data_IF_714858955578
#
_entry.id   IF_714858955578
#
_cell.length_a   1.000
_cell.length_b   1.000
_cell.length_c   1.000
_cell.angle_alpha   90.00
_cell.angle_beta   90.00
_cell.angle_gamma   90.00
#
_symmetry.space_group_name_H-M   'P 1'
#
loop_
_entity.id
_entity.type
_entity.pdbx_description
1 polymer ?
#
# COMPACT_ATOMS: atom_id res chain seq x y z
N UNK A 1 8.52 -29.28 10.56
CA UNK A 1 9.94 -30.36 10.27
C UNK A 1 10.67 -29.20 9.58
N UNK A 2 11.67 -28.52 10.35
CA UNK A 2 12.45 -27.91 9.38
C UNK A 2 14.26 -29.03 8.67
N UNK A 3 13.95 -28.35 7.50
CA UNK A 3 15.40 -29.23 7.32
C UNK A 3 16.61 -28.35 6.82
N UNK A 4 17.75 -28.48 7.00
CA UNK A 4 19.04 -28.11 6.54
C UNK A 4 19.71 -28.46 5.33
N UNK A 5 19.57 -28.27 3.69
CA UNK A 5 20.33 -28.89 2.35
C UNK A 5 21.17 -28.03 2.11
N UNK A 6 22.57 -28.56 1.79
CA UNK A 6 23.66 -27.97 0.79
C UNK A 6 23.86 -28.54 -0.78
N UNK A 7 22.90 -29.83 -1.02
CA UNK A 7 23.45 -29.81 -2.47
C UNK A 7 21.61 -30.19 -2.93
N UNK A 8 21.71 -30.25 -4.39
CA UNK A 8 20.05 -30.59 -5.15
C UNK A 8 19.87 -31.72 -4.44
N UNK A 9 20.84 -32.87 -4.17
CA UNK A 9 19.57 -34.10 -3.89
C UNK A 9 19.26 -33.83 -2.51
N UNK A 10 19.70 -33.22 -1.66
CA UNK A 10 19.13 -33.10 -0.46
C UNK A 10 17.83 -32.00 -0.17
N UNK A 11 17.82 -31.30 -1.32
CA UNK A 11 16.87 -30.11 -1.28
C UNK A 11 15.62 -30.69 -2.07
N UNK A 12 15.59 -31.96 -3.23
CA UNK A 12 14.50 -32.58 -3.64
C UNK A 12 14.11 -33.36 -3.42
N UNK A 13 14.96 -34.40 -1.72
CA UNK A 13 14.71 -35.02 -0.62
C UNK A 13 13.75 -34.39 0.24
N UNK A 14 14.24 -33.01 0.01
CA UNK A 14 13.35 -32.13 1.18
C UNK A 14 11.70 -31.50 0.85
N UNK A 15 12.36 -31.23 -0.27
CA UNK A 15 10.43 -30.76 -1.13
C UNK A 15 9.65 -32.73 -1.17
N UNK A 16 10.03 -33.02 -1.12
CA UNK A 16 9.56 -34.52 -1.75
C UNK A 16 8.45 -34.70 -0.62
N UNK A 17 9.26 -34.66 0.54
CA UNK A 17 9.14 -35.00 1.96
C UNK A 17 8.10 -33.86 2.55
N UNK A 18 7.91 -32.75 2.04
CA UNK A 18 7.24 -31.71 2.13
C UNK A 18 7.43 -30.65 3.67
N UNK A 19 9.20 -30.62 3.86
CA UNK A 19 9.48 -30.01 4.66
C UNK A 19 9.00 -28.61 4.55
N UNK A 20 8.52 -28.77 6.00
CA UNK A 20 7.83 -26.81 6.56
C UNK A 20 8.77 -25.80 6.15
N UNK A 21 10.16 -25.89 6.59
CA UNK A 21 10.87 -24.75 5.91
C UNK A 21 12.05 -25.58 5.76
N UNK A 22 12.76 -25.21 4.67
CA UNK A 22 13.98 -25.53 4.02
C UNK A 22 15.28 -24.60 4.36
N UNK A 23 16.28 -24.76 4.74
CA UNK A 23 17.72 -24.22 5.20
C UNK A 23 18.66 -24.10 4.18
N UNK A 24 18.80 -24.06 3.23
CA UNK A 24 19.86 -23.48 2.27
C UNK A 24 21.22 -23.00 2.59
N UNK A 25 22.00 -23.85 2.86
CA UNK A 25 23.63 -23.81 3.37
C UNK A 25 24.14 -24.12 2.23
N UNK A 26 24.70 -23.64 0.64
CA UNK A 26 25.50 -24.27 -0.13
C UNK A 26 26.25 -23.23 -0.61
N UNK A 27 27.41 -23.84 -0.73
CA UNK A 27 29.19 -22.97 -0.96
C UNK A 27 28.65 -22.32 -2.39
N UNK A 28 29.37 -21.16 -2.42
CA UNK A 28 29.83 -20.43 -2.99
C UNK A 28 29.76 -20.72 -4.61
N UNK A 29 28.74 -20.55 -5.57
CA UNK A 29 28.67 -20.82 -7.04
C UNK A 29 27.72 -22.39 -6.94
N UNK A 30 27.60 -22.94 -5.92
CA UNK A 30 26.58 -23.87 -6.16
C UNK A 30 25.08 -23.53 -6.33
N UNK A 31 24.44 -23.56 -7.43
CA UNK A 31 23.42 -23.21 -7.58
C UNK A 31 22.17 -24.65 -7.11
N UNK A 32 21.34 -24.26 -6.41
CA UNK A 32 19.91 -25.10 -6.47
C UNK A 32 18.65 -24.14 -6.90
N UNK A 33 18.34 -25.40 -8.00
CA UNK A 33 17.04 -25.46 -8.28
C UNK A 33 15.42 -25.78 -7.39
N UNK A 34 14.51 -24.84 -7.70
CA UNK A 34 13.29 -25.41 -6.99
C UNK A 34 12.41 -24.89 -8.23
N UNK A 35 11.95 -26.23 -8.92
CA UNK A 35 11.49 -26.51 -10.08
C UNK A 35 10.09 -26.69 -9.65
N UNK A 36 9.23 -27.27 -8.61
CA UNK A 36 8.03 -27.94 -8.51
C UNK A 36 7.52 -27.99 -7.01
N UNK A 37 7.90 -26.97 -6.32
CA UNK A 37 7.98 -26.87 -4.53
C UNK A 37 6.58 -26.41 -4.12
N UNK A 38 5.47 -26.56 -4.84
CA UNK A 38 4.16 -26.53 -4.28
C UNK A 38 3.80 -25.59 -3.55
N UNK A 39 4.32 -24.11 -3.66
CA UNK A 39 4.73 -23.59 -2.32
C UNK A 39 5.59 -23.55 -1.01
N UNK A 40 6.60 -24.30 -1.79
CA UNK A 40 8.05 -24.34 -0.35
C UNK A 40 8.31 -22.95 0.00
N UNK A 41 8.42 -23.10 1.43
CA UNK A 41 8.94 -21.99 2.12
C UNK A 41 10.81 -22.58 2.71
N UNK A 42 11.71 -21.35 1.46
CA UNK A 42 12.89 -22.10 1.32
C UNK A 42 13.60 -20.84 2.36
N UNK A 43 14.99 -21.05 3.18
CA UNK A 43 15.62 -19.87 3.87
C UNK A 43 17.32 -20.01 3.06
N UNK A 44 17.69 -19.01 2.16
CA UNK A 44 18.80 -19.37 1.12
C UNK A 44 20.03 -18.28 2.83
N UNK A 45 20.66 -19.31 2.57
CA UNK A 45 21.87 -18.50 3.62
C UNK A 45 22.98 -18.41 3.40
N UNK A 46 24.45 -17.37 3.90
CA UNK A 46 25.48 -17.14 3.49
C UNK A 46 25.51 -17.08 1.83
N UNK A 47 26.57 -17.64 1.49
CA UNK A 47 26.77 -17.00 0.14
C UNK A 47 25.67 -18.01 -0.95
N UNK A 48 24.63 -18.47 -0.51
CA UNK A 48 23.73 -19.26 -1.50
C UNK A 48 23.44 -18.57 -2.89
N UNK A 49 23.46 -19.55 -3.86
CA UNK A 49 23.07 -19.56 -4.51
C UNK A 49 21.77 -20.54 -5.24
N UNK A 50 20.62 -19.38 -5.06
CA UNK A 50 19.11 -19.72 -5.37
C UNK A 50 18.29 -19.62 -6.88
N UNK A 51 17.73 -20.81 -7.56
CA UNK A 51 16.81 -20.26 -8.66
C UNK A 51 15.42 -21.04 -8.18
N UNK A 52 14.29 -20.46 -8.05
CA UNK A 52 12.97 -20.55 -7.28
C UNK A 52 11.63 -20.08 -8.31
N UNK A 53 11.50 -21.00 -9.40
CA UNK A 53 10.44 -21.48 -10.34
C UNK A 53 9.19 -22.35 -9.11
N UNK A 54 7.91 -21.50 -9.93
CA UNK A 54 6.84 -22.34 -9.63
C UNK A 54 6.35 -21.69 -7.75
N UNK A 55 5.35 -20.37 -7.50
CA UNK A 55 4.94 -19.93 -6.68
C UNK A 55 5.83 -20.13 -5.30
N UNK A 56 6.90 -20.34 -5.12
CA UNK A 56 7.81 -20.47 -4.10
C UNK A 56 7.58 -19.02 -3.05
N UNK A 57 8.46 -19.19 -1.78
CA UNK A 57 8.55 -18.08 -0.94
C UNK A 57 10.28 -18.36 -0.61
N UNK A 58 11.17 -17.69 -0.91
CA UNK A 58 11.96 -17.78 -0.58
C UNK A 58 12.43 -16.24 -0.03
N UNK A 59 13.28 -16.52 1.38
CA UNK A 59 14.08 -15.17 2.18
C UNK A 59 15.36 -15.85 2.41
N UNK A 60 16.15 -14.76 1.70
CA UNK A 60 17.43 -14.38 1.62
C UNK A 60 18.39 -13.61 2.43
N UNK A 61 19.15 -14.50 2.81
CA UNK A 61 19.92 -13.91 4.04
C UNK A 61 21.86 -14.23 4.13
N UNK A 62 22.48 -13.46 3.98
CA UNK A 62 23.70 -13.35 3.78
C UNK A 62 24.11 -12.54 2.37
N UNK A 63 25.06 -12.96 1.89
CA UNK A 63 25.77 -12.61 -0.08
C UNK A 63 24.83 -13.83 -0.87
N UNK A 64 23.63 -13.73 -0.73
CA UNK A 64 23.06 -14.57 -1.59
C UNK A 64 22.55 -14.19 -2.82
N UNK A 65 22.52 -14.99 -3.70
CA UNK A 65 21.97 -15.08 -5.10
C UNK A 65 20.84 -15.04 -5.57
N UNK A 66 19.11 -15.03 -5.64
CA UNK A 66 18.14 -15.49 -5.73
C UNK A 66 17.51 -15.32 -7.25
N UNK A 67 17.11 -16.25 -8.40
CA UNK A 67 16.81 -16.06 -9.34
C UNK A 67 15.20 -16.43 -8.93
N UNK A 68 14.09 -15.68 -9.34
CA UNK A 68 12.79 -16.38 -9.42
C UNK A 68 11.44 -15.84 -9.97
N UNK A 69 11.24 -16.90 -10.21
CA UNK A 69 9.86 -17.22 -11.33
C UNK A 69 8.66 -17.73 -11.41
N UNK A 70 7.65 -17.80 -11.73
CA UNK A 70 6.86 -16.74 -10.45
C UNK A 70 7.22 -17.33 -8.78
N UNK A 71 8.02 -16.58 -8.07
CA UNK A 71 8.10 -16.60 -6.61
C UNK A 71 8.21 -15.16 -5.95
N UNK A 72 7.50 -15.38 -4.75
CA UNK A 72 7.88 -14.51 -3.89
C UNK A 72 9.21 -14.67 -2.93
N UNK A 73 9.99 -13.30 -2.81
CA UNK A 73 11.44 -13.44 -2.39
C UNK A 73 10.96 -12.09 -0.87
N UNK A 74 12.00 -12.69 -0.03
CA UNK A 74 11.97 -11.41 1.12
C UNK A 74 13.45 -11.38 1.21
N UNK A 75 14.00 -10.24 1.37
CA UNK A 75 15.50 -9.79 1.80
C UNK A 75 15.96 -9.42 3.03
N UNK A 76 17.12 -10.05 3.56
CA UNK A 76 17.15 -9.19 5.14
C UNK A 76 18.81 -8.83 5.53
N UNK A 77 19.65 -9.05 4.29
CA UNK A 77 21.19 -8.86 4.20
C UNK A 77 21.40 -7.97 3.06
N UNK A 78 22.76 -7.80 2.90
CA UNK A 78 22.90 -6.90 1.22
C UNK A 78 23.13 -8.60 0.00
N UNK A 79 22.61 -8.58 -0.96
CA UNK A 79 21.92 -9.59 -1.99
C UNK A 79 22.03 -9.34 -3.50
N UNK A 80 22.13 -9.55 -4.21
CA UNK A 80 22.00 -9.97 -5.63
C UNK A 80 19.85 -10.45 -6.15
N UNK A 81 19.51 -10.03 -6.57
CA UNK A 81 17.79 -11.18 -6.94
C UNK A 81 17.36 -10.40 -8.30
N UNK A 82 17.15 -11.42 -9.32
CA UNK A 82 16.64 -11.39 -10.78
C UNK A 82 14.91 -12.30 -10.46
N UNK A 83 14.34 -11.45 -11.12
CA UNK A 83 13.08 -12.18 -11.30
C UNK A 83 12.62 -11.75 -12.58
N UNK A 84 12.08 -12.83 -13.01
CA UNK A 84 11.62 -12.43 -14.40
C UNK A 84 9.87 -12.68 -14.87
N UNK A 85 8.90 -13.44 -13.74
CA UNK A 85 7.22 -13.40 -13.91
C UNK A 85 6.82 -12.83 -12.77
N UNK A 86 5.72 -13.04 -12.76
CA UNK A 86 5.09 -12.06 -11.22
C UNK A 86 5.60 -12.87 -10.12
N UNK A 87 5.83 -11.81 -9.31
CA UNK A 87 6.79 -11.99 -8.31
C UNK A 87 6.77 -10.71 -7.38
N UNK A 88 6.32 -11.01 -5.82
CA UNK A 88 6.70 -9.53 -4.71
C UNK A 88 8.08 -9.85 -4.44
N UNK A 89 8.47 -8.89 -3.93
CA UNK A 89 9.94 -9.06 -3.60
C UNK A 89 9.95 -7.68 -2.71
N UNK A 90 10.38 -8.27 -1.19
CA UNK A 90 10.76 -6.91 -0.17
C UNK A 90 11.74 -6.81 0.33
N UNK A 91 12.81 -6.03 0.01
CA UNK A 91 14.34 -5.43 0.65
C UNK A 91 14.28 -4.65 1.90
N UNK A 92 14.73 -4.90 2.98
CA UNK A 92 14.62 -4.24 3.69
C UNK A 92 15.91 -4.12 4.61
N UNK A 93 16.93 -3.94 3.76
CA UNK A 93 18.22 -3.55 4.30
C UNK A 93 19.24 -2.97 2.84
N UNK A 94 20.61 -2.12 3.16
CA UNK A 94 21.53 -1.30 2.74
C UNK A 94 22.02 -2.51 1.68
N UNK A 95 22.04 -1.84 0.52
CA UNK A 95 23.04 -2.21 -0.61
C UNK A 95 22.80 -3.53 -0.90
N UNK A 96 21.65 -3.80 -1.63
CA UNK A 96 21.19 -4.98 -2.52
C UNK A 96 20.74 -4.58 -4.18
N UNK A 97 20.95 -5.46 -5.05
CA UNK A 97 20.83 -5.51 -6.53
C UNK A 97 19.63 -6.18 -6.78
N UNK A 98 18.40 -5.82 -7.46
CA UNK A 98 17.49 -6.52 -7.82
C UNK A 98 16.87 -6.14 -9.20
N UNK A 99 16.91 -6.88 -10.15
CA UNK A 99 16.22 -7.18 -11.29
C UNK A 99 14.48 -7.65 -11.36
N UNK A 100 14.11 -6.82 -11.76
CA UNK A 100 12.18 -7.52 -11.91
C UNK A 100 11.86 -6.93 -13.13
N UNK A 101 11.09 -7.82 -13.82
CA UNK A 101 10.52 -7.86 -15.18
C UNK A 101 9.00 -8.46 -14.83
N UNK A 102 7.97 -7.88 -16.27
CA UNK A 102 6.99 -8.19 -16.05
C UNK A 102 6.25 -7.72 -15.15
N UNK A 103 4.86 -8.20 -14.25
CA UNK A 103 4.14 -7.97 -13.68
C UNK A 103 5.01 -8.35 -12.23
N UNK A 104 5.93 -7.80 -11.65
CA UNK A 104 6.54 -7.71 -10.78
C UNK A 104 6.44 -6.87 -9.72
N UNK A 105 6.08 -6.53 -8.70
CA UNK A 105 6.56 -5.91 -6.97
C UNK A 105 7.25 -5.91 -6.51
N UNK A 106 8.33 -4.86 -6.21
CA UNK A 106 9.75 -4.76 -5.82
C UNK A 106 9.14 -3.39 -4.64
N UNK A 107 9.73 -3.75 -3.24
CA UNK A 107 10.09 -2.69 -2.04
C UNK A 107 11.26 -2.72 -1.68
N UNK A 108 12.05 -1.75 -2.31
CA UNK A 108 13.62 -1.26 -1.96
C UNK A 108 13.48 -0.15 -1.10
N UNK A 109 14.69 -0.17 0.21
CA UNK A 109 15.08 0.29 1.28
C UNK A 109 16.54 0.73 0.91
N UNK A 110 16.82 1.50 2.09
CA UNK A 110 17.94 2.05 2.15
C UNK A 110 19.01 2.71 1.08
N UNK A 111 20.32 2.04 0.69
CA UNK A 111 21.08 2.15 -0.28
C UNK A 111 20.52 0.87 -1.86
N UNK A 112 19.58 0.60 -2.13
CA UNK A 112 19.10 -0.68 -2.99
C UNK A 112 19.15 -0.07 -4.28
N UNK A 113 19.42 -0.88 -5.53
CA UNK A 113 19.59 -0.65 -6.49
C UNK A 113 18.97 -1.36 -7.40
N UNK A 114 17.32 -1.17 -8.07
CA UNK A 114 16.57 -1.59 -8.74
C UNK A 114 16.69 -1.42 -10.13
N UNK A 115 16.57 -2.83 -11.55
CA UNK A 115 16.31 -2.58 -12.42
C UNK A 115 14.61 -3.09 -12.54
N UNK A 116 13.91 -2.34 -13.05
CA UNK A 116 12.29 -2.47 -13.20
C UNK A 116 11.86 -2.64 -14.75
N UNK A 117 10.84 -3.64 -15.16
CA UNK A 117 10.58 -3.28 -16.62
C UNK A 117 9.37 -4.08 -16.91
N UNK A 118 8.74 -4.06 -18.05
CA UNK A 118 7.41 -4.24 -17.85
C UNK A 118 6.93 -3.42 -17.36
N UNK A 119 5.54 -4.34 -17.04
CA UNK A 119 4.23 -3.55 -15.56
C UNK A 119 4.70 -3.64 -14.22
N UNK A 120 6.01 -3.83 -13.96
CA UNK A 120 6.55 -3.71 -12.76
C UNK A 120 6.10 -2.07 -12.01
N UNK A 121 5.98 -2.74 -10.70
CA UNK A 121 5.35 -2.04 -9.57
C UNK A 121 6.62 -1.74 -8.35
N UNK A 122 7.23 -0.38 -8.22
CA UNK A 122 8.55 -0.08 -7.29
C UNK A 122 8.22 0.67 -6.20
N UNK A 123 8.62 0.52 -5.22
CA UNK A 123 8.38 1.31 -3.81
C UNK A 123 9.51 1.33 -3.12
N UNK A 124 10.48 2.91 -3.44
CA UNK A 124 11.82 3.11 -3.09
C UNK A 124 11.80 4.19 -1.46
N UNK A 125 12.57 3.68 -1.15
CA UNK A 125 12.79 4.86 0.33
C UNK A 125 14.19 4.41 0.30
N UNK A 126 14.81 5.76 0.87
CA UNK A 126 16.05 5.94 1.26
C UNK A 126 16.82 6.60 0.68
N UNK A 127 18.29 6.25 0.22
CA UNK A 127 18.94 6.41 -0.58
C UNK A 127 19.15 5.36 -2.24
N UNK A 128 17.56 5.19 -1.93
CA UNK A 128 17.71 3.57 -3.21
C UNK A 128 17.65 4.33 -4.86
N UNK A 129 18.30 4.03 -5.29
CA UNK A 129 18.19 3.66 -7.00
C UNK A 129 17.42 3.01 -8.05
N UNK A 130 16.61 3.54 -8.70
CA UNK A 130 16.01 2.97 -9.54
C UNK A 130 16.29 3.34 -10.94
N UNK A 131 15.54 2.31 -11.76
CA UNK A 131 15.88 2.11 -13.44
C UNK A 131 14.51 1.92 -13.69
N UNK A 132 13.78 2.43 -13.99
CA UNK A 132 12.48 1.77 -14.49
C UNK A 132 12.00 2.14 -15.83
N UNK A 133 11.30 1.13 -16.45
CA UNK A 133 11.77 1.01 -18.06
C UNK A 133 9.68 0.44 -18.55
N UNK A 134 9.69 0.83 -19.69
CA UNK A 134 8.25 0.46 -20.26
C UNK A 134 7.07 0.98 -19.35
N UNK A 135 5.89 0.53 -19.01
CA UNK A 135 4.73 0.38 -18.50
C UNK A 135 4.73 0.64 -17.05
N UNK A 136 6.09 0.61 -16.39
CA UNK A 136 6.93 0.32 -14.99
C UNK A 136 6.22 1.40 -14.21
N UNK A 137 5.69 1.46 -12.71
CA UNK A 137 4.99 2.36 -11.78
C UNK A 137 6.20 2.46 -10.62
N UNK A 138 6.44 3.83 -10.32
CA UNK A 138 7.76 3.98 -9.36
C UNK A 138 6.54 4.87 -8.08
N UNK A 139 6.94 4.53 -7.13
CA UNK A 139 6.39 5.27 -5.71
C UNK A 139 7.84 5.73 -5.02
N UNK A 140 8.28 7.21 -5.50
CA UNK A 140 9.45 7.51 -4.78
C UNK A 140 9.64 8.65 -3.36
N UNK A 141 10.42 7.89 -2.75
CA UNK A 141 10.02 8.65 -1.24
C UNK A 141 11.59 8.58 -0.64
N UNK A 142 12.24 9.41 0.49
CA UNK A 142 13.21 9.52 0.69
C UNK A 142 13.88 10.19 0.40
N UNK A 143 15.60 10.13 -0.07
CA UNK A 143 16.41 11.28 -1.15
C UNK A 143 16.51 10.35 -2.09
N UNK A 144 15.64 8.86 -2.82
CA UNK A 144 15.86 7.98 -4.19
C UNK A 144 16.24 8.86 -5.36
N UNK A 145 17.17 8.30 -6.02
CA UNK A 145 17.27 8.38 -7.27
C UNK A 145 16.38 7.68 -8.26
N UNK A 146 15.52 8.16 -9.43
CA UNK A 146 14.85 7.54 -9.75
C UNK A 146 15.27 8.23 -11.64
N UNK A 147 15.67 6.99 -12.36
CA UNK A 147 15.62 6.91 -13.93
C UNK A 147 14.96 6.47 -14.58
N UNK A 148 13.72 7.28 -15.18
CA UNK A 148 12.61 6.48 -15.84
C UNK A 148 12.36 7.16 -17.35
N UNK A 149 11.68 6.24 -18.32
CA UNK A 149 11.10 6.20 -19.61
C UNK A 149 10.23 7.27 -19.50
N UNK A 150 9.61 7.29 -20.70
CA UNK A 150 8.52 8.38 -20.99
C UNK A 150 6.97 7.58 -20.62
N UNK A 151 7.13 6.20 -20.60
CA UNK A 151 5.77 5.42 -19.88
C UNK A 151 5.51 4.97 -18.27
N UNK A 152 6.96 5.45 -17.78
CA UNK A 152 6.66 4.74 -16.54
C UNK A 152 6.12 6.51 -15.54
N UNK A 153 5.09 5.44 -15.04
CA UNK A 153 3.96 6.73 -14.06
C UNK A 153 5.14 7.17 -12.98
N UNK A 154 5.00 7.95 -12.03
CA UNK A 154 5.79 8.34 -11.08
C UNK A 154 5.18 9.29 -9.81
N UNK A 155 5.29 8.53 -8.86
CA UNK A 155 4.57 9.21 -7.58
C UNK A 155 5.26 9.57 -6.73
N UNK A 156 5.84 11.10 -6.68
CA UNK A 156 6.95 11.72 -5.92
C UNK A 156 6.09 12.15 -4.35
N UNK A 157 6.60 11.42 -3.63
CA UNK A 157 6.69 11.72 -1.90
C UNK A 157 7.69 12.44 -1.37
N UNK A 158 8.73 12.69 -1.77
CA UNK A 158 10.00 13.71 -1.67
C UNK A 158 10.59 14.79 -1.50
N UNK A 159 10.43 15.62 -1.49
CA UNK A 159 11.49 16.60 -2.31
C UNK A 159 13.03 16.60 -2.22
N UNK A 160 13.32 15.40 -2.04
CA UNK A 160 15.10 14.73 -2.00
C UNK A 160 14.66 14.14 -2.70
N UNK A 161 13.95 13.39 -3.33
CA UNK A 161 14.39 12.42 -5.06
C UNK A 161 14.86 13.15 -5.77
N UNK A 162 16.01 12.80 -6.47
CA UNK A 162 16.41 13.30 -7.96
C UNK A 162 15.77 12.47 -8.92
N UNK A 163 15.10 12.95 -10.09
CA UNK A 163 14.41 12.39 -10.87
C UNK A 163 15.14 12.80 -12.01
N UNK A 164 15.86 11.62 -12.92
CA UNK A 164 16.38 11.67 -14.35
C UNK A 164 15.60 11.18 -15.58
N UNK A 165 15.09 11.60 -16.65
CA UNK A 165 14.52 11.25 -17.63
C UNK A 165 12.93 11.85 -17.75
N UNK A 166 12.24 10.93 -18.29
CA UNK A 166 11.26 11.21 -18.96
C UNK A 166 9.66 10.98 -18.38
N UNK A 167 9.71 10.15 -17.11
CA UNK A 167 8.61 9.82 -16.96
C UNK A 167 7.59 10.87 -16.46
N UNK A 168 6.03 9.88 -16.18
CA UNK A 168 5.18 10.84 -16.00
C UNK A 168 5.17 11.08 -14.35
N UNK A 169 5.64 12.52 -13.95
CA UNK A 169 5.09 12.40 -12.88
C UNK A 169 4.21 13.20 -12.27
N UNK A 170 3.46 12.17 -11.24
CA UNK A 170 2.51 12.71 -9.84
C UNK A 170 3.27 13.75 -8.75
N UNK A 171 3.85 14.69 -8.76
CA UNK A 171 4.19 15.37 -7.30
C UNK A 171 3.43 15.14 -6.44
N UNK A 172 3.33 14.76 -5.43
CA UNK A 172 2.87 14.52 -4.09
C UNK A 172 3.24 15.82 -2.83
N UNK A 173 4.29 16.23 -3.17
CA UNK A 173 4.96 16.68 -2.18
C UNK A 173 4.71 18.37 -2.19
N UNK A 174 3.82 18.86 -3.51
CA UNK A 174 3.33 20.16 -3.62
C UNK A 174 1.97 19.93 -3.24
N UNK A 175 1.62 18.96 -2.97
CA UNK A 175 -0.23 19.00 -2.66
C UNK A 175 -0.52 19.68 -1.13
N UNK A 176 -1.01 20.51 -1.53
CA UNK A 176 -1.71 21.26 -0.02
C UNK A 176 -2.52 20.49 0.95
N UNK A 177 -2.12 19.55 1.50
CA UNK A 177 -3.62 18.79 2.20
C UNK A 177 -4.50 19.81 3.20
N UNK A 178 -3.69 21.00 3.58
CA UNK A 178 -4.29 21.83 4.39
C UNK A 178 -5.37 22.39 3.92
N UNK A 179 -5.82 22.79 2.70
CA UNK A 179 -6.72 23.16 1.41
C UNK A 179 -7.90 22.17 1.27
N UNK A 180 -9.25 22.54 1.81
CA UNK A 180 -10.31 21.58 1.77
C UNK A 180 -10.55 21.08 0.34
N UNK A 181 -10.31 21.84 -0.76
CA UNK A 181 -10.65 21.66 -2.48
C UNK A 181 -10.16 21.01 -2.80
N UNK A 182 -8.24 21.30 -2.60
CA UNK A 182 -7.35 20.07 -3.05
C UNK A 182 -7.58 19.15 -2.45
N UNK A 183 -7.83 18.75 -1.15
CA UNK A 183 -8.14 17.02 0.01
C UNK A 183 -9.07 16.52 -1.29
N UNK A 184 -10.40 17.30 -1.16
CA UNK A 184 -11.34 16.90 -2.15
C UNK A 184 -10.98 16.24 -3.45
N UNK A 185 -10.17 17.23 -4.39
CA UNK A 185 -9.86 16.32 -5.47
C UNK A 185 -9.14 15.28 -5.50
N UNK A 186 -7.73 15.35 -4.64
CA UNK A 186 -7.40 13.96 -4.34
C UNK A 186 -8.13 12.82 -4.14
N UNK A 187 -9.15 13.22 -3.06
CA UNK A 187 -9.80 12.39 -2.49
C UNK A 187 -11.03 11.75 -3.30
N UNK A 188 -11.09 12.05 -4.43
CA UNK A 188 -11.95 11.97 -5.36
C UNK A 188 -13.33 12.43 -4.66
N UNK A 189 -13.88 13.36 -4.06
CA UNK A 189 -14.64 13.68 -3.06
C UNK A 189 -15.75 14.66 -4.39
N UNK A 190 -17.50 14.39 -4.55
CA UNK A 190 -18.07 15.34 -5.16
C UNK A 190 -18.17 16.51 -4.22
N UNK A 191 -17.69 17.64 -5.32
CA UNK A 191 -18.36 18.84 -4.64
C UNK A 191 -19.47 19.46 -5.44
N UNK A 192 -19.78 20.10 -4.97
CA UNK A 192 -21.29 20.59 -6.20
C UNK A 192 -21.84 22.02 -5.05
N UNK A 193 -21.69 23.24 -5.81
CA UNK A 193 -22.29 23.87 -5.44
C UNK A 193 -21.51 24.79 -4.06
N UNK A 194 -20.31 24.11 -3.46
CA UNK A 194 -19.46 24.52 -2.25
C UNK A 194 -20.25 23.43 -1.52
N UNK A 195 -20.58 22.54 -1.30
CA UNK A 195 -21.11 21.43 -0.82
C UNK A 195 -20.27 19.90 -1.14
N UNK A 196 -19.44 19.75 -0.12
CA UNK A 196 -18.61 18.31 -0.32
C UNK A 196 -19.49 17.12 0.34
N UNK A 197 -19.50 16.02 -0.74
CA UNK A 197 -20.46 15.08 0.07
C UNK A 197 -19.57 13.90 0.23
N UNK A 198 -19.40 13.55 1.43
CA UNK A 198 -18.67 12.94 2.35
C UNK A 198 -19.48 11.64 3.27
N UNK A 199 -18.84 10.72 3.98
CA UNK A 199 -19.10 9.86 4.30
C UNK A 199 -19.00 9.45 6.25
N UNK A 200 -19.91 9.10 6.93
CA UNK A 200 -20.06 8.31 8.01
C UNK A 200 -20.55 6.91 8.54
N UNK A 201 -19.79 6.33 9.18
CA UNK A 201 -19.55 5.15 9.94
C UNK A 201 -20.58 5.89 11.42
N UNK A 202 -21.36 4.35 11.58
CA UNK A 202 -22.84 4.74 13.24
C UNK A 202 -22.84 3.67 13.36
N UNK A 203 -23.10 3.06 14.17
CA UNK A 203 -23.85 2.21 14.95
C UNK A 203 -24.72 1.75 14.40
N UNK A 204 -25.68 0.56 15.06
CA UNK A 204 -27.05 0.13 14.23
C UNK A 204 -28.35 1.47 15.02
N UNK A 205 -27.56 2.24 16.24
CA UNK A 205 -28.56 3.11 16.86
C UNK A 205 -28.21 4.56 16.09
N UNK A 206 -27.67 4.58 14.62
CA UNK A 206 -27.37 5.70 14.09
C UNK A 206 -25.99 6.76 14.95
N UNK A 207 -25.74 6.39 16.13
CA UNK A 207 -24.96 7.47 16.70
C UNK A 207 -22.90 6.87 16.48
N UNK A 208 -22.55 7.46 17.01
CA UNK A 208 -20.81 6.97 17.72
C UNK A 208 -21.15 6.93 19.10
N UNK A 209 -19.28 6.51 19.43
CA UNK A 209 -19.11 6.95 21.30
C UNK A 209 -19.08 8.58 21.88
N UNK A 210 -19.78 9.15 20.68
CA UNK A 210 -19.40 11.03 21.15
C UNK A 210 -20.79 11.17 21.14
N UNK A 211 -22.60 10.35 20.90
CA UNK A 211 -23.46 10.58 21.36
C UNK A 211 -23.92 11.52 20.07
N UNK A 212 -23.74 11.85 19.44
CA UNK A 212 -24.29 12.57 18.34
C UNK A 212 -24.83 11.51 17.25
N UNK A 213 -26.26 12.12 17.13
CA UNK A 213 -26.95 11.63 16.23
C UNK A 213 -26.91 12.25 14.56
N UNK A 214 -26.89 10.70 13.80
CA UNK A 214 -26.77 11.04 12.71
C UNK A 214 -28.24 9.94 11.81
N UNK A 215 -28.87 9.94 12.15
CA UNK A 215 -30.19 9.21 11.89
C UNK A 215 -30.52 9.76 10.33
N UNK A 216 -31.28 9.32 9.25
CA UNK A 216 -31.60 9.45 8.16
C UNK A 216 -32.14 10.57 7.77
N UNK A 217 -32.03 11.78 7.34
CA UNK A 217 -33.09 13.03 7.13
C UNK A 217 -32.41 14.01 8.22
N UNK A 218 -31.51 13.94 9.39
CA UNK A 218 -31.25 14.47 10.26
C UNK A 218 -29.87 15.73 9.73
N UNK A 219 -29.42 16.65 10.00
CA UNK A 219 -28.81 17.70 10.10
C UNK A 219 -27.91 17.86 11.44
N UNK A 220 -26.89 17.03 11.84
CA UNK A 220 -26.32 17.07 13.18
C UNK A 220 -25.05 18.54 12.89
N UNK A 221 -24.87 18.75 14.55
CA UNK A 221 -23.85 19.86 14.44
C UNK A 221 -22.94 20.23 15.72
N UNK A 222 -21.86 19.59 15.68
CA UNK A 222 -20.95 19.71 16.82
C UNK A 222 -20.95 20.86 18.25
N UNK A 223 -21.38 20.38 19.19
CA UNK A 223 -21.86 21.46 20.03
C UNK A 223 -19.93 22.22 20.26
N UNK A 224 -19.26 21.13 20.08
CA UNK A 224 -17.82 21.92 20.57
C UNK A 224 -16.36 21.92 19.44
N UNK A 225 -17.67 22.84 18.46
CA UNK A 225 -16.53 23.38 17.46
C UNK A 225 -15.37 24.16 17.55
N UNK A 226 -14.64 23.62 16.62
CA UNK A 226 -13.46 24.37 17.20
C UNK A 226 -12.41 24.49 15.77
N UNK A 227 -12.54 25.79 15.11
CA UNK A 227 -11.89 25.44 13.84
C UNK A 227 -10.37 25.75 13.69
N UNK A 228 -9.91 25.69 14.98
CA UNK A 228 -8.37 26.22 15.23
C UNK A 228 -7.69 24.64 15.52
N UNK A 229 -8.82 24.09 16.09
CA UNK A 229 -8.22 22.51 16.56
C UNK A 229 -7.64 21.50 15.39
N UNK A 230 -6.50 20.91 15.36
CA UNK A 230 -5.65 20.33 14.39
C UNK A 230 -6.03 18.66 14.68
N UNK A 231 -6.86 18.32 15.97
CA UNK A 231 -6.87 16.63 16.14
C UNK A 231 -8.25 16.31 15.92
N UNK A 232 -8.79 14.85 16.66
CA UNK A 232 -9.61 14.07 16.37
C UNK A 232 -10.63 15.12 17.80
N UNK A 233 -11.99 15.36 17.44
CA UNK A 233 -12.53 16.20 18.25
C UNK A 233 -13.00 17.71 17.53
N UNK A 234 -13.68 18.32 18.70
CA UNK A 234 -13.99 19.40 18.43
C UNK A 234 -14.49 19.96 16.70
N UNK A 235 -15.46 19.07 16.46
CA UNK A 235 -16.29 18.88 15.07
C UNK A 235 -16.84 17.35 14.84
N UNK A 236 -17.40 17.31 14.20
CA UNK A 236 -18.11 16.17 13.53
C UNK A 236 -17.07 16.01 12.39
N UNK A 237 -16.41 14.60 12.68
CA UNK A 237 -15.83 13.84 11.81
C UNK A 237 -16.17 12.78 10.31
N UNK A 238 -15.86 13.45 9.42
CA UNK A 238 -15.92 12.38 7.76
C UNK A 238 -14.98 11.69 7.07
N UNK A 239 -15.33 10.88 6.29
CA UNK A 239 -14.06 10.25 5.12
C UNK A 239 -14.95 10.99 3.85
N UNK A 240 -13.88 10.81 2.88
CA UNK A 240 -13.78 10.37 1.57
C UNK A 240 -14.71 9.01 0.91
N UNK A 241 -15.06 8.31 1.92
CA UNK A 241 -15.03 6.90 1.42
C UNK A 241 -16.03 5.80 3.00
N UNK A 242 -17.16 5.33 2.79
CA UNK A 242 -17.87 4.66 3.80
C UNK A 242 -16.94 3.69 4.69
N UNK A 243 -16.11 2.74 4.15
CA UNK A 243 -14.87 2.06 4.83
C UNK A 243 -14.14 2.65 5.41
N UNK A 244 -13.48 3.61 4.88
CA UNK A 244 -12.45 4.43 5.79
C UNK A 244 -13.00 5.33 6.74
N UNK A 245 -14.79 5.41 6.83
CA UNK A 245 -14.75 5.81 8.15
C UNK A 245 -15.36 4.56 8.99
N UNK A 246 -15.43 3.63 8.75
CA UNK A 246 -15.39 2.41 9.75
C UNK A 246 -14.27 2.17 10.44
N UNK A 247 -12.98 2.25 9.81
CA UNK A 247 -12.01 2.26 10.40
C UNK A 247 -11.69 3.01 11.57
N UNK A 248 -12.68 4.13 11.96
CA UNK A 248 -12.76 5.17 13.02
C UNK A 248 -13.66 4.89 14.00
N UNK A 249 -14.88 4.00 13.59
CA UNK A 249 -15.85 3.57 14.21
C UNK A 249 -15.40 2.55 15.33
N UNK A 250 -14.78 1.68 14.34
CA UNK A 250 -14.24 0.29 14.71
C UNK A 250 -15.38 -1.07 14.77
N UNK A 251 -14.96 -1.90 14.74
CA UNK A 251 -15.95 -3.18 14.80
C UNK A 251 -16.09 -3.68 13.14
N UNK A 252 -17.32 -4.81 13.44
CA UNK A 252 -17.89 -5.20 12.34
C UNK A 252 -18.52 -4.79 10.85
N UNK A 253 -17.80 -5.41 9.86
CA UNK A 253 -19.14 -3.89 8.75
C UNK A 253 -20.38 -4.71 8.92
N UNK A 254 -20.68 -5.49 9.34
CA UNK A 254 -22.18 -5.39 9.69
C UNK A 254 -23.13 -5.35 10.50
N UNK A 255 -22.41 -4.73 11.73
CA UNK A 255 -22.74 -3.86 12.81
C UNK A 255 -22.85 -2.62 12.88
N UNK A 256 -21.82 -2.15 11.84
CA UNK A 256 -21.98 -0.52 10.74
C UNK A 256 -23.44 -0.18 10.12
N UNK A 257 -23.77 0.92 10.25
CA UNK A 257 -24.53 1.73 9.21
C UNK A 257 -23.58 2.95 8.30
N UNK A 258 -23.70 3.14 7.54
CA UNK A 258 -23.28 4.32 6.65
C UNK A 258 -24.10 5.36 5.86
N UNK A 259 -23.73 6.59 6.05
CA UNK A 259 -24.28 7.54 5.56
C UNK A 259 -23.21 8.25 4.97
N UNK A 260 -24.10 9.31 3.83
CA UNK A 260 -23.60 10.35 2.90
C UNK A 260 -24.09 10.90 3.66
N UNK A 261 -23.40 12.07 3.89
CA UNK A 261 -23.83 13.71 4.42
C UNK A 261 -23.06 14.71 3.44
N UNK A 262 -23.45 16.24 3.24
CA UNK A 262 -23.32 17.23 2.62
C UNK A 262 -22.83 17.97 3.57
N UNK A 263 -21.63 18.80 3.63
CA UNK A 263 -20.41 19.63 4.47
C UNK A 263 -20.45 21.10 3.60
N UNK A 264 -20.13 21.88 4.46
CA UNK A 264 -19.92 23.39 3.55
C UNK A 264 -18.28 23.12 3.10
N UNK A 265 -18.19 23.19 1.95
CA UNK A 265 -16.51 23.32 1.43
C UNK A 265 -15.78 24.52 2.47
N UNK A 266 -15.71 25.55 3.01
CA UNK A 266 -15.47 26.90 3.13
C UNK A 266 -15.42 26.66 4.97
N UNK A 267 -16.87 25.33 5.06
CA UNK A 267 -16.03 25.40 6.80
C UNK A 267 -15.16 24.25 7.39
N UNK A 268 -14.45 23.17 5.97
CA UNK A 268 -13.78 22.24 5.93
C UNK A 268 -12.84 22.36 6.89
N UNK A 269 -12.52 22.09 7.79
CA UNK A 269 -10.92 21.48 8.24
C UNK A 269 -10.30 20.41 8.22
N UNK A 270 -9.68 20.04 7.51
CA UNK A 270 -8.62 18.74 6.96
C UNK A 270 -7.99 17.90 8.42
N UNK A 271 -7.57 16.54 8.31
CA UNK A 271 -6.92 15.89 9.25
C UNK A 271 -6.47 14.65 8.79
N UNK A 272 -5.54 15.12 7.97
CA UNK A 272 -5.14 13.91 7.00
C UNK A 272 -5.67 13.40 6.03
N UNK A 273 -6.32 11.89 6.80
CA UNK A 273 -7.13 10.68 5.82
C UNK A 273 -8.27 11.21 5.75
N UNK A 274 -9.31 12.06 6.70
CA UNK A 274 -10.46 12.58 7.28
C UNK A 274 -10.08 13.88 7.14
N UNK A 275 -11.93 14.59 7.55
CA UNK A 275 -12.21 15.58 7.23
C UNK A 275 -12.75 16.24 8.85
N UNK A 276 -12.90 17.14 9.31
CA UNK A 276 -13.87 17.47 10.64
C UNK A 276 -14.73 18.70 9.79
N UNK A 277 -15.98 18.96 10.05
CA UNK A 277 -16.79 19.94 10.05
C UNK A 277 -17.91 20.28 11.13
N UNK A 278 -18.41 22.01 11.33
CA UNK A 278 -19.10 22.24 12.07
C UNK A 278 -20.34 21.46 12.30
N UNK A 279 -21.05 21.36 10.95
CA UNK A 279 -22.38 20.55 10.93
C UNK A 279 -22.61 20.16 9.18
N UNK A 280 -23.45 19.05 9.41
CA UNK A 280 -23.72 18.77 8.06
C UNK A 280 -24.98 19.78 7.64
N UNK A 281 -25.32 20.09 6.46
CA UNK A 281 -25.77 21.29 6.00
C UNK A 281 -26.70 20.67 4.85
N UNK A 282 -26.27 19.07 3.93
CA UNK A 282 -27.34 18.30 3.78
C UNK A 282 -27.64 17.03 4.41
N UNK A 283 -29.03 16.45 4.48
CA UNK A 283 -29.51 15.35 5.44
C UNK A 283 -28.45 14.41 5.62
N UNK A 284 -28.30 13.75 5.80
CA UNK A 284 -27.69 12.36 5.95
C UNK A 284 -28.86 11.49 5.71
N UNK A 285 -27.93 10.79 3.95
CA UNK A 285 -28.72 9.60 3.76
C UNK A 285 -28.26 7.88 4.01
N UNK A 286 -28.54 7.29 4.24
CA UNK A 286 -28.03 5.97 4.59
C UNK A 286 -27.70 5.22 2.98
N UNK A 287 -26.95 4.76 2.86
CA UNK A 287 -25.79 4.60 1.98
C UNK A 287 -25.09 2.92 2.16
N UNK A 288 -24.82 1.98 1.14
CA UNK A 288 -24.63 1.20 1.41
C UNK A 288 -22.81 1.01 1.67
N UNK A 289 -21.84 0.07 2.06
CA UNK A 289 -20.43 0.10 2.13
C UNK A 289 -19.95 0.96 1.13
N UNK A 290 -20.20 0.86 -0.50
CA UNK A 290 -20.00 1.54 -1.46
C UNK A 290 -20.50 3.09 -2.03
N UNK A 291 -20.86 3.23 -0.68
CA UNK A 291 -21.69 4.82 -0.72
C UNK A 291 -23.08 4.91 -1.97
N UNK A 292 -23.57 3.96 -1.99
CA UNK A 292 -24.71 3.91 -2.94
C UNK A 292 -26.12 4.17 -1.75
N UNK A 293 -26.79 5.07 -2.10
CA UNK A 293 -28.10 5.19 -1.39
C UNK A 293 -29.01 4.03 -1.30
N UNK A 294 -29.28 3.48 -0.24
CA UNK A 294 -30.42 2.46 -0.20
C UNK A 294 -31.65 3.15 0.11
N UNK A 295 -32.01 2.88 -0.81
CA UNK A 295 -33.77 2.93 -0.85
C UNK A 295 -34.63 2.91 0.25
N UNK A 296 -35.04 3.76 1.26
CA UNK A 296 -36.17 3.37 1.86
C UNK A 296 -37.26 2.33 1.09
N UNK A 297 -37.44 1.34 1.83
CA UNK A 297 -38.32 0.45 1.91
C UNK A 297 -39.78 1.18 2.31
N UNK A 298 -40.14 1.51 1.15
CA UNK A 298 -41.43 2.27 1.62
C UNK A 298 -42.57 1.27 2.48
N UNK A 299 -42.63 0.86 3.10
CA UNK A 299 -43.75 0.08 3.57
C UNK A 299 -44.91 0.42 3.02
#
# INVERSE_FOLDING_TARGET
MSITVRTQQELDNALADKAAVIYIESEAGVWLRLGDSGSSHVVARGSSHVVAWGSSHVVAWGSSHVVASPSSVQHRTPSSVQHRTPSSVQHRTPSSHVVAWDSSHVVARDSSHVEARGSSHVVAWGSSHVVARDSSHVVARGSSHVEATKYVGIHLHSQRVTLDGNGQVIDLTTINFDDPATWCEFHGVTVTDGIAYLYKAVNREWTTGRGVDYSPGTLPEAPDWDATWRDCGKGLNFCDHPLRSLDYLGGPVDEARFLKVGVRLDEMVTLGDKIKARRVVVACVEVDRYGREIEAVTA
#
